data_IF_532440389389
#
_entry.id   IF_532440389389
#
_cell.length_a   1.000
_cell.length_b   1.000
_cell.length_c   1.000
_cell.angle_alpha   90.00
_cell.angle_beta   90.00
_cell.angle_gamma   90.00
#
_symmetry.space_group_name_H-M   'P 1'
#
loop_
_entity.id
_entity.type
_entity.pdbx_description
1 polymer ?
#
# COMPACT_ATOMS: atom_id res chain seq x y z
N UNK A 1 -19.25 -3.66 -4.41
CA UNK A 1 -18.14 -2.65 -4.66
C UNK A 1 -17.64 -2.84 -6.31
N UNK A 2 -18.06 -1.77 -7.29
CA UNK A 2 -17.17 -2.21 -8.59
C UNK A 2 -15.61 -2.13 -8.67
N UNK A 3 -15.19 -2.32 -9.71
CA UNK A 3 -13.80 -2.51 -9.70
C UNK A 3 -13.15 -0.87 -9.46
N UNK A 4 -14.19 0.18 -10.00
CA UNK A 4 -13.80 1.46 -10.09
C UNK A 4 -13.93 2.00 -8.72
N UNK A 5 -14.60 1.47 -7.89
CA UNK A 5 -14.98 2.21 -6.60
C UNK A 5 -13.82 1.20 -5.66
N UNK A 6 -13.38 0.22 -6.13
CA UNK A 6 -12.67 -0.60 -5.65
C UNK A 6 -10.86 0.35 -5.97
N UNK A 7 -10.56 0.66 -6.85
CA UNK A 7 -9.54 1.29 -7.75
C UNK A 7 -9.53 2.75 -6.79
N UNK A 8 -10.65 3.56 -6.68
CA UNK A 8 -10.76 4.85 -5.49
C UNK A 8 -10.46 4.85 -4.42
N UNK A 9 -10.64 3.59 -3.79
CA UNK A 9 -10.11 3.06 -2.22
C UNK A 9 -9.21 2.60 -2.30
N UNK A 10 -8.31 2.19 -3.24
CA UNK A 10 -6.78 1.29 -3.34
C UNK A 10 -6.07 3.11 -3.65
N UNK A 11 -6.44 4.15 -4.37
CA UNK A 11 -5.74 5.18 -4.30
C UNK A 11 -5.66 5.94 -3.35
N UNK A 12 -6.86 5.98 -2.33
CA UNK A 12 -6.71 6.84 -0.81
C UNK A 12 -5.95 5.81 0.00
N UNK A 13 -5.93 4.84 0.04
CA UNK A 13 -5.03 4.01 0.72
C UNK A 13 -3.43 3.97 0.45
N UNK A 14 -3.07 4.35 -1.05
CA UNK A 14 -2.18 4.40 -1.56
C UNK A 14 -1.40 5.92 -0.58
N UNK A 15 -2.21 6.82 -0.82
CA UNK A 15 -1.73 8.59 0.03
C UNK A 15 -1.55 7.99 1.24
N UNK A 16 -2.57 7.11 1.78
CA UNK A 16 -1.69 7.10 3.65
C UNK A 16 -0.68 6.10 3.59
N UNK A 17 -0.49 5.77 3.10
CA UNK A 17 1.11 4.79 3.45
C UNK A 17 1.96 5.46 2.55
N UNK A 18 1.86 6.61 1.28
CA UNK A 18 2.72 7.48 0.98
C UNK A 18 3.00 8.38 2.39
N UNK A 19 1.55 8.97 3.12
CA UNK A 19 2.13 9.63 3.81
C UNK A 19 3.38 9.26 5.35
N UNK A 20 2.13 7.99 5.58
CA UNK A 20 3.54 7.27 6.30
C UNK A 20 4.85 7.47 6.17
N UNK A 21 5.43 6.69 5.12
CA UNK A 21 6.81 6.62 4.41
C UNK A 21 7.62 7.89 4.45
N UNK A 22 6.55 9.14 3.92
CA UNK A 22 7.21 10.45 3.70
C UNK A 22 7.50 10.66 5.63
N UNK A 23 6.99 10.13 7.01
CA UNK A 23 7.24 10.31 7.87
C UNK A 23 8.07 9.05 9.02
N UNK A 24 9.02 8.53 7.84
CA UNK A 24 9.93 7.76 8.22
C UNK A 24 9.49 5.99 8.71
N UNK A 25 8.22 5.82 8.32
CA UNK A 25 7.95 4.58 8.40
C UNK A 25 8.09 3.75 7.31
N UNK A 26 9.08 2.86 7.82
CA UNK A 26 8.86 1.50 6.82
C UNK A 26 7.64 0.08 6.65
N UNK A 27 7.36 1.07 4.67
CA UNK A 27 5.70 0.51 4.12
C UNK A 27 6.13 -0.80 3.36
N UNK A 28 5.95 -2.02 3.50
CA UNK A 28 6.06 -3.43 2.75
C UNK A 28 4.76 -3.39 2.10
N UNK A 29 4.59 -2.93 0.41
CA UNK A 29 3.50 -2.83 0.08
C UNK A 29 3.21 -4.26 -0.44
N UNK A 30 2.56 -5.49 0.31
CA UNK A 30 2.43 -6.19 0.42
C UNK A 30 0.60 -6.59 -0.54
N UNK A 31 -0.22 -5.69 -0.51
CA UNK A 31 -0.87 -5.75 -1.10
C UNK A 31 -0.70 -5.57 -2.55
N UNK A 32 -1.35 -6.61 -3.72
CA UNK A 32 -1.22 -7.05 -4.98
C UNK A 32 -2.23 -5.78 -5.59
N UNK A 33 -3.29 -6.05 -5.02
CA UNK A 33 -4.37 -4.74 -5.42
C UNK A 33 -3.75 -4.02 -5.70
N UNK A 34 -3.33 -2.90 -4.95
CA UNK A 34 -2.64 -1.48 -4.40
C UNK A 34 -1.52 -1.27 -5.20
N UNK A 35 -0.55 -2.47 -4.93
CA UNK A 35 0.53 -2.16 -5.99
C UNK A 35 0.65 -2.41 -7.44
N UNK A 36 -0.65 -3.00 -8.04
CA UNK A 36 -1.00 -3.25 -9.12
C UNK A 36 -1.48 -1.49 -10.11
N UNK A 37 -2.17 -0.57 -8.84
CA UNK A 37 -2.81 0.64 -9.01
C UNK A 37 -1.26 1.72 -8.87
N UNK A 38 -0.56 1.62 -7.66
CA UNK A 38 0.60 2.29 -7.94
C UNK A 38 1.49 2.22 -9.14
N UNK A 39 1.63 1.18 -9.80
CA UNK A 39 2.61 0.39 -10.88
C UNK A 39 1.84 1.27 -12.35
N UNK A 40 0.69 1.42 -12.37
CA UNK A 40 -0.04 2.18 -13.30
C UNK A 40 0.19 3.63 -13.35
N UNK A 41 0.11 4.29 -11.73
CA UNK A 41 0.11 5.35 -11.65
C UNK A 41 1.70 6.16 -12.15
N UNK A 42 3.06 4.90 -11.74
CA UNK A 42 4.01 4.98 -12.17
C UNK A 42 3.96 5.42 -13.86
N UNK A 43 3.37 5.38 -14.32
CA UNK A 43 3.42 5.48 -15.78
C UNK A 43 3.49 6.52 -16.79
N UNK A 44 2.82 7.47 -15.73
CA UNK A 44 2.84 9.11 -16.23
C UNK A 44 3.66 9.59 -14.77
N UNK A 45 4.54 10.45 -15.29
CA UNK A 45 5.50 11.14 -14.03
C UNK A 45 5.16 12.08 -13.67
N UNK A 46 4.21 13.14 -14.55
CA UNK A 46 3.78 14.03 -14.21
C UNK A 46 2.62 13.89 -13.31
N UNK A 47 1.49 12.71 -13.71
CA UNK A 47 0.28 12.35 -12.78
C UNK A 47 0.76 11.77 -11.38
N UNK A 48 1.92 10.77 -11.46
CA UNK A 48 2.58 10.27 -10.22
C UNK A 48 2.99 11.20 -8.78
N UNK A 49 3.82 12.26 -9.68
CA UNK A 49 4.31 13.70 -9.02
C UNK A 49 3.32 14.50 -8.40
N UNK A 50 2.16 14.55 -9.03
CA UNK A 50 0.57 15.59 -8.85
C UNK A 50 0.33 14.31 -7.19
N UNK A 51 -0.03 13.86 -7.35
CA UNK A 51 -0.26 12.38 -6.83
C UNK A 51 0.46 12.44 -5.37
N UNK A 52 1.67 12.34 -5.59
CA UNK A 52 2.25 12.44 -4.67
C UNK A 52 2.53 13.44 -3.41
N UNK A 53 2.63 14.90 -4.12
CA UNK A 53 2.36 16.13 -3.28
C UNK A 53 1.16 16.36 -2.74
N UNK A 54 0.31 15.56 -3.36
CA UNK A 54 -1.49 15.76 -3.01
C UNK A 54 -1.51 14.59 -1.60
N UNK A 55 -0.92 13.76 -1.56
CA UNK A 55 -0.75 12.53 -0.40
C UNK A 55 0.01 13.15 0.78
N UNK A 56 0.94 13.91 0.66
CA UNK A 56 2.30 13.93 1.54
C UNK A 56 2.71 15.44 1.25
N UNK A 57 2.65 15.98 0.35
CA UNK A 57 3.43 17.43 0.32
C UNK A 57 5.00 17.06 -0.55
N UNK A 58 5.53 16.06 -0.68
CA UNK A 58 6.54 15.45 -1.58
C UNK A 58 6.41 14.41 -2.41
N UNK A 59 7.68 14.34 -3.19
CA UNK A 59 7.60 13.19 -4.65
C UNK A 59 7.94 11.85 -3.43
N UNK A 60 7.80 10.83 -3.66
CA UNK A 60 7.74 9.71 -2.74
C UNK A 60 8.67 8.46 -3.75
N UNK A 61 9.72 7.85 -3.63
CA UNK A 61 10.26 7.22 -4.81
C UNK A 61 10.01 6.01 -4.62
N UNK A 62 9.96 4.79 -5.95
CA UNK A 62 9.33 3.48 -6.00
C UNK A 62 10.20 2.72 -6.03
N UNK A 63 10.41 1.81 -4.85
CA UNK A 63 12.17 0.80 -4.63
C UNK A 63 11.12 -0.55 -5.15
N UNK A 64 11.97 -1.24 -6.58
CA UNK A 64 11.68 -3.08 -6.07
C UNK A 64 12.64 -3.76 -4.77
N UNK A 65 12.17 -3.49 -3.89
CA UNK A 65 12.64 -4.36 -2.91
C UNK A 65 10.99 -5.77 -2.43
N UNK A 66 11.80 -6.91 -2.84
CA UNK A 66 10.94 -7.87 -2.82
C UNK A 66 11.67 -8.19 -1.28
N UNK A 67 10.29 -9.08 -0.67
CA UNK A 67 10.88 -9.71 0.48
C UNK A 67 9.87 -10.37 1.24
N UNK A 68 10.04 -11.25 2.03
CA UNK A 68 8.65 -12.22 3.34
C UNK A 68 9.00 -11.91 4.85
N UNK A 69 8.16 -11.24 5.30
CA UNK A 69 8.66 -11.11 6.73
C UNK A 69 7.03 -11.00 7.76
N UNK A 70 7.27 -10.15 8.66
CA UNK A 70 6.12 -9.25 9.41
C UNK A 70 5.85 -8.09 8.92
N UNK A 71 4.98 -7.85 8.20
CA UNK A 71 4.33 -6.51 8.62
C UNK A 71 3.96 -5.30 9.13
N UNK A 72 4.85 -4.86 9.96
CA UNK A 72 5.11 -4.26 11.03
C UNK A 72 4.24 -2.68 11.31
N UNK A 73 4.41 -1.98 9.80
CA UNK A 73 3.42 -0.94 9.87
C UNK A 73 1.64 -0.85 9.76
N UNK A 74 1.60 -1.98 10.12
CA UNK A 74 0.06 -2.25 10.06
C UNK A 74 -0.39 -2.12 11.44
N UNK A 75 -0.07 -1.88 12.46
CA UNK A 75 -0.14 -1.24 14.06
C UNK A 75 0.13 0.05 13.75
N UNK A 76 0.65 0.69 13.43
CA UNK A 76 0.78 2.36 13.18
C UNK A 76 0.11 3.12 12.29
N UNK A 77 -0.47 2.19 10.96
CA UNK A 77 -1.45 2.29 10.26
C UNK A 77 -2.70 2.44 10.99
N UNK A 78 -2.67 1.10 11.74
CA UNK A 78 -4.83 1.32 12.29
C UNK A 78 -4.59 1.90 13.25
N UNK A 79 -3.63 2.38 14.16
CA UNK A 79 -3.65 3.74 15.33
C UNK A 79 -4.08 4.67 14.41
N UNK A 80 -3.77 4.97 12.96
CA UNK A 80 -4.31 6.07 12.82
C UNK A 80 -5.46 6.25 11.52
N UNK A 81 -5.56 5.01 10.96
CA UNK A 81 -6.57 4.93 9.99
C UNK A 81 -7.65 3.98 10.76
N UNK A 82 -7.50 3.23 11.39
CA UNK A 82 -8.43 2.29 11.38
C UNK A 82 -7.89 0.83 10.74
N UNK A 83 -8.69 -0.01 10.83
CA UNK A 83 -9.05 -1.30 10.62
C UNK A 83 -8.61 -1.05 9.12
N UNK A 84 -7.72 -1.93 7.96
CA UNK A 84 -7.36 -2.18 6.94
C UNK A 84 -8.75 -2.55 5.82
N UNK A 85 -8.63 -1.83 5.18
CA UNK A 85 -10.06 -2.18 4.17
C UNK A 85 -9.80 -3.21 3.08
N UNK A 86 -10.98 -3.99 3.20
CA UNK A 86 -10.63 -5.42 2.11
C UNK A 86 -9.62 -5.20 0.72
N UNK A 87 -9.35 -3.90 0.42
CA UNK A 87 -8.69 -3.67 -0.88
C UNK A 87 -7.22 -3.83 -0.57
N UNK A 88 -6.67 -4.30 0.49
CA UNK A 88 -5.21 -4.45 1.04
C UNK A 88 -5.17 -5.85 0.70
N UNK A 89 -6.57 -6.71 0.85
CA UNK A 89 -6.57 -7.99 0.89
C UNK A 89 -7.02 -8.55 -0.67
N UNK A 90 -7.39 -7.64 -1.32
CA UNK A 90 -7.27 -7.92 -3.21
C UNK A 90 -5.85 -8.47 -4.16
N UNK A 91 -6.43 -9.94 -4.97
CA UNK A 91 -5.55 -9.67 -5.63
C UNK A 91 -5.60 -8.95 -6.97
N UNK A 92 -4.57 -9.01 -7.87
CA UNK A 92 -4.56 -7.52 -8.97
C UNK A 92 -5.59 -7.78 -9.97
N UNK A 93 -6.43 -8.61 -9.47
CA UNK A 93 -8.11 -8.45 -10.50
C UNK A 93 -9.27 -7.73 -9.69
N UNK A 94 -8.69 -7.59 -8.41
CA UNK A 94 -9.95 -7.42 -6.63
C UNK A 94 -10.76 -7.91 -6.64
N UNK A 95 -10.08 -9.07 -6.38
CA UNK A 95 -10.54 -10.11 -6.07
C UNK A 95 -10.18 -10.59 -4.43
N UNK A 96 -10.93 -11.03 -3.37
CA UNK A 96 -10.46 -11.18 -2.04
C UNK A 96 -9.10 -12.27 -2.14
N UNK A 97 -8.40 -12.42 -1.55
CA UNK A 97 -7.28 -13.25 -0.76
C UNK A 97 -8.27 -13.58 0.39
N UNK A 98 -8.89 -14.35 0.42
CA UNK A 98 -9.23 -14.94 1.91
C UNK A 98 -8.18 -15.45 2.69
N UNK A 99 -7.30 -16.28 2.37
CA UNK A 99 -6.14 -16.77 3.21
C UNK A 99 -5.40 -15.56 3.60
N UNK A 100 -4.91 -14.51 2.51
CA UNK A 100 -4.31 -13.44 3.69
C UNK A 100 -5.25 -12.35 4.35
N UNK A 101 -6.97 -12.52 3.92
CA UNK A 101 -7.54 -11.63 5.00
C UNK A 101 -7.86 -12.42 6.28
N UNK A 102 -7.83 -13.69 6.34
CA UNK A 102 -7.68 -14.14 7.58
C UNK A 102 -6.83 -14.53 8.51
N UNK A 103 -5.19 -14.13 7.63
CA UNK A 103 -4.45 -14.09 8.24
C UNK A 103 -4.18 -13.11 8.85
N UNK A 104 -4.64 -11.44 8.30
CA UNK A 104 -4.67 -10.60 9.27
C UNK A 104 -5.88 -10.09 10.13
N UNK A 105 -7.06 -11.01 10.08
CA UNK A 105 -7.97 -11.34 11.26
C UNK A 105 -7.68 -11.84 12.42
N UNK A 106 -6.41 -13.23 12.19
CA UNK A 106 -5.74 -14.09 13.58
C UNK A 106 -5.55 -13.03 14.45
N UNK A 107 -5.12 -13.95 15.09
CA UNK A 107 -4.23 -13.37 16.83
C UNK A 107 -2.85 -13.49 16.67
N UNK A 108 -2.40 -13.58 15.53
CA UNK A 108 -0.96 -13.95 15.11
C UNK A 108 -0.39 -12.58 14.26
N UNK A 109 1.41 -12.53 14.20
CA UNK A 109 1.93 -11.88 14.07
C UNK A 109 1.38 -11.50 12.14
N UNK A 110 1.20 -10.80 11.37
CA UNK A 110 0.59 -10.87 9.78
C UNK A 110 2.33 -10.83 9.14
N UNK A 111 2.33 -12.18 8.51
CA UNK A 111 3.52 -12.85 8.22
C UNK A 111 2.96 -12.51 6.48
N UNK A 112 3.45 -12.11 5.56
CA UNK A 112 3.02 -12.04 4.31
C UNK A 112 4.30 -11.95 3.18
N UNK A 113 4.33 -11.60 1.88
CA UNK A 113 5.47 -10.75 0.85
C UNK A 113 5.07 -9.87 0.67
N UNK A 114 6.24 -8.89 0.13
CA UNK A 114 5.89 -7.99 -0.84
C UNK A 114 7.21 -7.85 -1.73
N UNK A 115 6.28 -7.10 -2.95
CA UNK A 115 7.77 -6.76 -3.96
C UNK A 115 7.98 -5.52 -4.11
N UNK A 116 7.08 -4.20 -3.34
CA UNK A 116 7.85 -2.89 -3.46
C UNK A 116 7.79 -2.65 -2.11
N UNK A 117 8.33 -1.22 -2.26
CA UNK A 117 8.33 -0.58 -1.11
C UNK A 117 8.25 1.16 -1.86
N UNK A 118 8.01 1.88 -0.70
CA UNK A 118 7.65 3.68 -1.05
C UNK A 118 9.10 4.32 0.17
N UNK A 119 10.14 4.60 -0.69
CA UNK A 119 10.92 4.91 -0.10
C UNK A 119 10.68 6.89 0.00
N UNK A 120 11.08 7.76 0.92
CA UNK A 120 11.39 9.20 1.13
C UNK A 120 12.85 9.46 1.35
N UNK A 121 13.35 8.66 0.92
CA UNK A 121 15.10 8.42 0.64
C UNK A 121 15.68 8.70 -0.82
N UNK A 122 15.73 10.21 -1.47
CA UNK A 122 17.04 9.66 -2.10
C UNK A 122 17.94 8.55 -2.53
N UNK A 123 18.38 7.64 -2.97
CA UNK A 123 19.65 6.81 -3.36
C UNK A 123 20.47 8.19 -3.62
#
# INVERSE_FOLDING_TARGET
MTLDEKKEIAKQELKKVFFLASNGVDVKMFSKFIDSIWHELLKDKKQYEDFCIEACGNVIFHSESSGEGVIDFIEIYEEKYGKMPDVWFMDKNGDLDRKQYENYHGDNKFITGWDCTPTHNCL
#
